data_IF_449168436655
#
_entry.id   IF_449168436655
#
_cell.length_a   1.000
_cell.length_b   1.000
_cell.length_c   1.000
_cell.angle_alpha   90.00
_cell.angle_beta   90.00
_cell.angle_gamma   90.00
#
_symmetry.space_group_name_H-M   'P 1'
#
loop_
_entity.id
_entity.type
_entity.pdbx_description
1 polymer ?
#
# COMPACT_ATOMS: atom_id res chain seq x y z
N UNK A 1 7.20 30.16 11.42
CA UNK A 1 8.07 29.93 10.33
C UNK A 1 7.30 28.85 9.58
N UNK A 2 6.38 28.97 8.04
CA UNK A 2 5.71 28.27 7.24
C UNK A 2 6.62 27.28 6.76
N UNK A 3 5.92 25.90 7.05
CA UNK A 3 6.22 24.81 6.28
C UNK A 3 5.83 24.85 5.61
N UNK A 4 6.45 24.62 3.68
CA UNK A 4 5.93 24.20 2.62
C UNK A 4 5.58 23.19 2.43
N UNK A 5 4.52 22.54 2.33
CA UNK A 5 3.76 20.99 1.95
C UNK A 5 4.02 21.23 -0.10
N UNK A 6 4.78 20.64 -0.85
CA UNK A 6 4.50 20.49 -1.77
C UNK A 6 4.46 19.53 -2.23
N UNK A 7 3.13 19.88 -2.82
CA UNK A 7 2.56 18.42 -3.94
C UNK A 7 3.14 17.94 -5.11
N UNK A 8 3.01 16.48 -4.98
CA UNK A 8 4.04 16.26 -6.19
C UNK A 8 3.63 16.75 -7.35
N UNK A 9 4.95 16.96 -8.43
CA UNK A 9 4.78 17.52 -9.17
C UNK A 9 3.80 16.28 -10.50
N UNK A 10 3.01 16.83 -11.15
CA UNK A 10 2.81 15.82 -12.23
C UNK A 10 4.08 15.09 -13.01
N UNK A 11 5.06 15.46 -12.98
CA UNK A 11 6.54 14.99 -13.54
C UNK A 11 6.97 13.74 -12.83
N UNK A 12 6.88 13.59 -11.81
CA UNK A 12 6.95 12.65 -11.11
C UNK A 12 6.27 11.54 -10.91
N UNK A 13 4.77 11.94 -11.11
CA UNK A 13 4.09 10.91 -11.42
C UNK A 13 4.08 9.84 -12.33
N UNK A 14 4.39 10.77 -13.54
CA UNK A 14 4.86 10.49 -14.94
C UNK A 14 6.14 9.07 -14.97
N UNK A 15 6.84 9.68 -14.51
CA UNK A 15 8.33 9.06 -14.36
C UNK A 15 8.45 7.72 -13.35
N UNK A 16 7.13 7.73 -12.26
CA UNK A 16 7.11 6.84 -11.68
C UNK A 16 6.26 5.43 -12.29
N UNK A 17 5.35 5.80 -13.36
CA UNK A 17 4.93 5.37 -13.60
C UNK A 17 5.89 4.55 -14.92
N UNK A 18 6.58 5.01 -15.69
CA UNK A 18 7.27 4.67 -16.81
C UNK A 18 8.52 3.39 -15.98
N UNK A 19 8.92 4.01 -14.42
CA UNK A 19 9.80 3.09 -13.82
C UNK A 19 9.02 1.62 -13.80
N UNK A 20 7.25 1.87 -13.29
CA UNK A 20 6.82 0.63 -13.18
C UNK A 20 6.43 -0.17 -14.47
N UNK A 21 6.08 0.91 -15.68
CA UNK A 21 6.08 0.44 -16.87
C UNK A 21 7.21 -0.70 -17.56
N UNK A 22 8.80 -0.18 -16.97
CA UNK A 22 9.77 -0.60 -17.56
C UNK A 22 9.90 -1.81 -16.58
N UNK A 23 9.82 -2.11 -15.13
CA UNK A 23 10.19 -3.12 -14.61
C UNK A 23 9.06 -4.31 -15.01
N UNK A 24 7.65 -3.99 -15.21
CA UNK A 24 7.12 -4.75 -15.88
C UNK A 24 7.37 -5.49 -17.14
N UNK A 25 8.04 -4.50 -18.23
CA UNK A 25 8.66 -5.34 -19.22
C UNK A 25 9.76 -6.17 -19.16
N UNK A 26 10.64 -5.91 -17.86
CA UNK A 26 11.69 -6.89 -17.79
C UNK A 26 12.28 -7.60 -17.78
N UNK A 27 10.66 -8.23 -17.16
CA UNK A 27 10.34 -9.81 -17.28
C UNK A 27 9.71 -10.85 -17.92
N UNK A 28 9.31 -9.89 -18.90
CA UNK A 28 7.80 -10.26 -19.97
C UNK A 28 9.01 -11.01 -20.74
N UNK A 29 7.92 -11.88 -21.33
CA UNK A 29 8.93 -12.81 -22.29
C UNK A 29 10.23 -14.26 -21.85
N UNK A 30 10.22 -14.14 -20.56
CA UNK A 30 11.28 -15.19 -20.24
C UNK A 30 10.61 -16.15 -19.89
N UNK A 31 9.04 -16.57 -18.77
CA UNK A 31 8.54 -17.75 -18.64
C UNK A 31 7.23 -17.44 -19.12
N UNK A 32 7.13 -17.87 -20.50
CA UNK A 32 5.93 -18.45 -21.12
C UNK A 32 5.78 -19.22 -21.11
N UNK A 33 4.24 -19.66 -20.58
CA UNK A 33 3.87 -20.89 -20.64
C UNK A 33 2.78 -21.04 -22.06
N UNK A 34 2.86 -22.35 -22.81
CA UNK A 34 2.75 -22.32 -24.22
C UNK A 34 2.25 -23.90 -24.02
N UNK A 35 1.41 -23.90 -25.23
CA UNK A 35 0.97 -25.56 -25.43
C UNK A 35 -0.27 -25.75 -26.04
N UNK A 36 -0.51 -26.62 -26.49
CA UNK A 36 -2.09 -27.12 -27.58
C UNK A 36 -3.20 -27.11 -26.20
N UNK A 37 -4.04 -26.25 -26.62
CA UNK A 37 -5.47 -26.60 -26.10
C UNK A 37 -6.44 -26.69 -27.59
N UNK A 38 -7.47 -27.01 -26.84
CA UNK A 38 -9.19 -26.98 -28.09
C UNK A 38 -9.63 -25.96 -27.35
N UNK A 39 -9.92 -25.09 -27.95
CA UNK A 39 -11.02 -23.68 -28.01
C UNK A 39 -11.93 -23.99 -28.78
N UNK A 40 -13.08 -23.55 -27.61
CA UNK A 40 -14.73 -23.10 -28.37
C UNK A 40 -14.46 -21.91 -29.18
N UNK A 41 -15.05 -22.05 -30.17
CA UNK A 41 -15.46 -21.09 -31.10
C UNK A 41 -16.82 -20.35 -30.93
N UNK A 42 -16.88 -18.92 -30.89
CA UNK A 42 -17.40 -18.72 -29.91
C UNK A 42 -19.35 -18.31 -30.81
N UNK A 43 -19.12 -18.17 -32.51
CA UNK A 43 -20.40 -18.36 -33.27
C UNK A 43 -20.61 -19.67 -33.66
N UNK A 44 -19.49 -20.35 -34.38
CA UNK A 44 -19.58 -21.95 -33.91
C UNK A 44 -19.83 -22.83 -33.34
N UNK A 45 -19.73 -23.02 -32.28
CA UNK A 45 -19.68 -23.47 -31.02
C UNK A 45 -18.67 -25.18 -30.96
N UNK A 46 -17.47 -24.59 -32.30
CA UNK A 46 -17.12 -25.80 -32.63
C UNK A 46 -15.80 -25.98 -32.01
N UNK A 47 -15.31 -26.94 -31.77
CA UNK A 47 -13.71 -27.25 -30.73
C UNK A 47 -12.46 -27.17 -31.73
N UNK A 48 -11.71 -26.01 -31.77
CA UNK A 48 -10.37 -26.37 -32.40
C UNK A 48 -9.03 -26.10 -31.20
N UNK A 49 -8.23 -26.78 -32.05
CA UNK A 49 -6.75 -26.65 -31.50
C UNK A 49 -6.61 -25.76 -31.94
N UNK A 50 -5.79 -25.00 -30.65
CA UNK A 50 -4.64 -23.94 -30.66
C UNK A 50 -3.66 -24.20 -29.84
N UNK A 51 -2.42 -23.39 -30.76
CA UNK A 51 -1.11 -23.29 -29.36
C UNK A 51 -1.39 -22.11 -29.45
N UNK A 52 -1.58 -21.92 -27.79
CA UNK A 52 -1.81 -20.72 -26.52
C UNK A 52 -0.41 -20.71 -26.17
N UNK A 53 -0.67 -18.91 -26.06
CA UNK A 53 1.03 -18.40 -25.56
C UNK A 53 0.43 -17.49 -24.29
N UNK A 54 0.87 -18.17 -23.15
CA UNK A 54 0.41 -16.87 -22.06
C UNK A 54 1.59 -16.33 -21.52
N UNK A 55 1.93 -14.98 -21.17
CA UNK A 55 2.74 -14.43 -20.66
C UNK A 55 2.26 -14.05 -19.39
N UNK A 56 3.08 -14.82 -18.56
CA UNK A 56 2.21 -14.62 -16.75
C UNK A 56 2.34 -12.92 -16.17
N UNK A 57 3.68 -12.41 -16.82
CA UNK A 57 3.58 -11.20 -16.40
C UNK A 57 3.11 -9.57 -16.95
N UNK A 58 2.43 -9.95 -17.91
CA UNK A 58 1.81 -9.01 -18.41
C UNK A 58 0.27 -9.77 -18.51
N UNK A 59 -0.15 -11.03 -18.89
CA UNK A 59 -1.58 -11.16 -19.04
C UNK A 59 -1.69 -11.47 -20.27
N UNK A 60 -0.75 -11.32 -21.15
CA UNK A 60 -1.22 -11.36 -22.28
C UNK A 60 -1.16 -12.91 -23.07
N UNK A 61 -2.21 -13.49 -23.19
CA UNK A 61 -2.38 -14.52 -23.84
C UNK A 61 -3.00 -14.63 -25.24
N UNK A 62 -2.32 -15.04 -25.97
CA UNK A 62 -2.38 -15.16 -27.52
C UNK A 62 -2.34 -16.57 -28.05
N UNK A 63 -3.21 -16.67 -29.33
CA UNK A 63 -3.19 -18.16 -29.84
C UNK A 63 -2.92 -18.00 -31.23
N UNK A 64 -2.47 -19.25 -31.70
CA UNK A 64 -1.88 -19.48 -33.02
C UNK A 64 -2.78 -20.82 -33.47
N UNK A 65 -2.63 -21.14 -35.45
CA UNK A 65 -2.95 -22.64 -35.30
C UNK A 65 -2.27 -23.30 -35.24
N UNK A 66 -0.49 -23.14 -34.94
CA UNK A 66 0.49 -24.50 -35.14
C UNK A 66 1.52 -23.92 -33.88
N UNK A 67 2.44 -24.62 -33.63
CA UNK A 67 3.87 -24.13 -32.47
C UNK A 67 4.50 -23.23 -33.69
N UNK A 68 4.68 -23.50 -34.87
CA UNK A 68 5.64 -23.09 -35.35
C UNK A 68 5.31 -21.78 -36.61
N UNK A 69 3.71 -21.24 -35.94
CA UNK A 69 3.24 -20.24 -36.98
C UNK A 69 3.91 -18.93 -36.51
N UNK A 70 4.48 -17.64 -37.57
CA UNK A 70 4.53 -16.58 -36.87
C UNK A 70 3.68 -15.55 -36.65
N UNK A 71 2.18 -15.86 -37.36
CA UNK A 71 1.32 -15.22 -37.19
C UNK A 71 0.45 -15.40 -35.72
N UNK A 72 0.45 -14.57 -35.29
CA UNK A 72 -0.79 -14.62 -33.99
C UNK A 72 -2.18 -14.74 -34.38
N UNK A 73 -2.95 -15.36 -34.57
CA UNK A 73 -4.54 -15.52 -34.95
C UNK A 73 -5.73 -14.84 -34.07
N UNK A 74 -5.39 -14.60 -32.60
CA UNK A 74 -5.86 -13.87 -32.40
C UNK A 74 -5.72 -13.79 -30.42
N UNK A 75 -6.20 -12.73 -29.75
CA UNK A 75 -5.48 -12.78 -28.25
C UNK A 75 -6.95 -13.18 -27.00
N UNK A 76 -6.92 -13.92 -25.94
CA UNK A 76 -7.55 -13.77 -24.76
C UNK A 76 -7.53 -12.69 -24.21
N UNK A 77 -8.32 -11.82 -23.89
CA UNK A 77 -8.17 -11.16 -22.82
C UNK A 77 -8.99 -11.36 -21.74
N UNK A 78 -8.00 -11.13 -20.50
CA UNK A 78 -8.75 -11.25 -18.83
C UNK A 78 -8.40 -10.40 -18.41
N UNK A 79 -8.53 -9.92 -17.12
CA UNK A 79 -8.37 -8.48 -15.99
C UNK A 79 -8.65 -9.33 -15.07
N UNK A 80 -7.70 -8.35 -14.06
CA UNK A 80 -7.85 -8.86 -12.59
C UNK A 80 -9.49 -9.55 -11.91
N UNK A 81 -10.58 -8.75 -12.68
CA UNK A 81 -11.95 -9.45 -12.17
C UNK A 81 -12.41 -10.48 -12.90
N UNK A 82 -11.60 -11.02 -14.05
CA UNK A 82 -12.11 -12.06 -14.58
C UNK A 82 -12.53 -13.11 -13.76
N UNK A 83 -13.38 -14.46 -14.23
CA UNK A 83 -13.80 -15.52 -13.60
C UNK A 83 -12.67 -16.82 -14.20
N UNK A 84 -12.07 -17.13 -13.68
CA UNK A 84 -11.06 -18.26 -14.09
C UNK A 84 -11.45 -19.54 -13.25
N UNK A 85 -12.20 -20.47 -13.71
CA UNK A 85 -12.50 -21.63 -12.86
C UNK A 85 -12.22 -23.07 -14.44
N UNK A 86 -11.73 -24.28 -13.23
CA UNK A 86 -12.29 -25.30 -13.82
C UNK A 86 -13.46 -25.84 -14.23
N UNK A 87 -14.26 -26.32 -15.02
CA UNK A 87 -15.49 -26.77 -15.37
C UNK A 87 -15.70 -28.07 -14.19
N UNK A 88 -16.92 -27.84 -13.52
CA UNK A 88 -17.48 -29.50 -12.96
C UNK A 88 -17.87 -30.19 -14.27
N UNK A 89 -18.09 -29.96 -15.12
CA UNK A 89 -19.10 -30.23 -16.23
C UNK A 89 -17.75 -30.74 -17.24
N UNK A 90 -17.89 -31.56 -17.97
CA UNK A 90 -17.40 -31.81 -19.74
C UNK A 90 -18.09 -30.88 -20.43
N UNK A 91 -18.05 -29.97 -21.02
CA UNK A 91 -18.94 -29.22 -21.59
C UNK A 91 -18.14 -29.45 -23.57
N UNK A 92 -17.16 -30.18 -23.63
CA UNK A 92 -16.68 -30.91 -24.38
C UNK A 92 -17.76 -31.87 -25.08
N UNK A 93 -18.17 -32.85 -24.35
CA UNK A 93 -18.95 -33.98 -24.50
C UNK A 93 -18.65 -35.23 -24.61
N UNK A 94 -16.94 -35.26 -24.65
CA UNK A 94 -16.80 -36.66 -24.96
C UNK A 94 -15.67 -37.20 -23.23
N UNK A 95 -16.34 -38.07 -22.72
CA UNK A 95 -15.48 -38.78 -21.61
C UNK A 95 -14.11 -38.82 -21.68
N UNK A 96 -13.63 -38.68 -22.62
CA UNK A 96 -11.70 -38.49 -22.37
C UNK A 96 -11.48 -37.13 -22.09
N UNK A 97 -12.73 -36.23 -21.88
CA UNK A 97 -12.11 -34.57 -21.49
C UNK A 97 -12.91 -34.57 -20.05
N UNK A 98 -13.37 -35.12 -19.30
CA UNK A 98 -13.81 -35.54 -17.83
C UNK A 98 -12.61 -34.49 -17.03
N UNK A 99 -12.44 -33.41 -16.44
CA UNK A 99 -12.57 -32.76 -15.56
C UNK A 99 -10.71 -32.30 -16.34
N UNK A 100 -11.23 -32.15 -17.80
CA UNK A 100 -10.38 -31.51 -18.62
C UNK A 100 -10.66 -29.77 -19.29
N UNK A 101 -11.86 -29.97 -18.87
CA UNK A 101 -12.31 -28.24 -19.37
C UNK A 101 -12.51 -27.16 -18.11
N UNK A 102 -12.02 -26.12 -18.77
CA UNK A 102 -11.94 -24.94 -18.04
C UNK A 102 -12.81 -23.50 -18.66
N UNK A 103 -12.50 -22.85 -18.03
CA UNK A 103 -13.35 -21.22 -18.55
C UNK A 103 -12.33 -20.12 -18.29
N UNK A 104 -13.12 -18.98 -19.25
CA UNK A 104 -12.38 -17.39 -18.95
C UNK A 104 -13.55 -16.65 -18.69
N UNK A 105 -14.48 -16.30 -17.95
CA UNK A 105 -15.48 -15.21 -18.14
C UNK A 105 -15.05 -13.80 -17.87
N UNK A 106 -15.30 -12.65 -18.54
CA UNK A 106 -14.89 -11.76 -18.42
C UNK A 106 -15.60 -10.47 -17.70
N UNK A 107 -15.05 -9.50 -17.28
CA UNK A 107 -16.69 -8.86 -16.92
C UNK A 107 -17.40 -7.85 -17.94
N UNK A 108 -17.20 -8.08 -19.26
CA UNK A 108 -17.53 -7.48 -19.93
C UNK A 108 -18.00 -8.68 -21.10
N UNK A 109 -19.03 -9.74 -20.28
CA UNK A 109 -19.71 -11.08 -20.57
C UNK A 109 -18.89 -11.82 -21.48
N UNK A 110 -17.43 -11.41 -21.84
CA UNK A 110 -17.37 -12.28 -22.91
C UNK A 110 -16.59 -13.77 -22.57
N UNK A 111 -17.10 -15.17 -22.45
CA UNK A 111 -16.95 -15.81 -22.17
C UNK A 111 -15.98 -17.25 -23.34
N UNK A 112 -14.60 -17.82 -22.92
CA UNK A 112 -13.97 -18.26 -23.43
C UNK A 112 -13.77 -19.66 -23.11
N UNK A 113 -14.03 -20.70 -23.24
CA UNK A 113 -14.32 -21.84 -23.10
C UNK A 113 -13.18 -23.08 -23.89
N UNK A 114 -12.27 -23.96 -22.81
CA UNK A 114 -11.18 -24.38 -22.99
C UNK A 114 -11.09 -25.19 -22.68
N UNK A 115 -10.49 -26.50 -23.39
CA UNK A 115 -10.25 -28.09 -22.92
C UNK A 115 -8.64 -28.49 -23.19
N UNK A 116 -8.08 -28.92 -22.49
CA UNK A 116 -6.54 -29.46 -22.22
C UNK A 116 -6.96 -30.93 -22.72
N UNK A 117 -5.56 -31.65 -23.13
CA UNK A 117 -5.62 -33.29 -23.04
C UNK A 117 -6.05 -33.70 -21.44
N UNK A 118 -5.38 -33.07 -20.46
CA UNK A 118 -5.22 -34.04 -19.22
C UNK A 118 -5.70 -33.22 -18.34
N UNK A 119 -6.69 -33.97 -17.21
CA UNK A 119 -6.97 -33.21 -15.96
C UNK A 119 -5.95 -32.38 -15.59
N UNK A 120 -4.57 -32.44 -15.35
CA UNK A 120 -3.34 -31.99 -14.72
C UNK A 120 -2.97 -30.96 -15.52
N UNK A 121 -2.92 -31.03 -16.97
CA UNK A 121 -2.84 -29.87 -17.65
C UNK A 121 -3.54 -28.80 -17.72
N UNK A 122 -5.37 -29.11 -17.21
CA UNK A 122 -5.80 -28.11 -17.60
C UNK A 122 -5.86 -27.16 -15.95
N UNK A 123 -5.65 -28.15 -15.01
CA UNK A 123 -5.28 -27.26 -13.44
C UNK A 123 -4.18 -26.33 -14.00
N UNK A 124 -2.79 -26.92 -14.69
CA UNK A 124 -1.65 -26.41 -14.62
C UNK A 124 -2.06 -24.62 -15.31
N UNK A 125 -3.03 -24.89 -16.06
CA UNK A 125 -3.11 -23.80 -17.19
C UNK A 125 -4.02 -22.92 -16.53
N UNK A 126 -4.95 -23.14 -15.61
CA UNK A 126 -5.47 -22.48 -14.70
C UNK A 126 -5.25 -22.41 -13.60
N UNK A 127 -4.27 -22.84 -12.78
CA UNK A 127 -3.19 -22.34 -11.94
C UNK A 127 -2.67 -21.07 -12.56
N UNK A 128 -1.99 -21.36 -13.52
CA UNK A 128 -1.10 -20.23 -13.97
C UNK A 128 -2.03 -19.02 -14.14
N UNK A 129 -3.09 -19.08 -15.10
CA UNK A 129 -4.10 -18.16 -15.24
C UNK A 129 -4.41 -17.82 -13.84
N UNK A 130 -5.11 -18.11 -12.86
CA UNK A 130 -5.02 -16.96 -11.74
C UNK A 130 -4.09 -16.64 -10.94
N UNK A 131 -2.63 -16.90 -11.16
CA UNK A 131 -1.85 -16.43 -10.37
C UNK A 131 -1.14 -15.23 -11.33
N UNK A 132 -1.77 -15.31 -12.67
CA UNK A 132 -1.35 -14.05 -13.48
C UNK A 132 -2.45 -13.17 -13.36
N UNK A 133 -3.77 -13.41 -12.68
CA UNK A 133 -4.52 -12.69 -12.38
C UNK A 133 -4.17 -11.81 -10.85
N UNK A 134 -3.65 -12.50 -10.04
CA UNK A 134 -3.09 -11.64 -8.74
C UNK A 134 -1.96 -10.74 -9.51
N UNK A 135 -1.27 -11.41 -10.28
CA UNK A 135 0.03 -10.08 -10.95
C UNK A 135 -0.75 -8.60 -11.68
N UNK A 136 -1.87 -9.09 -12.40
CA UNK A 136 -2.70 -7.82 -12.58
C UNK A 136 -3.23 -7.22 -11.62
N UNK A 137 -3.55 -7.70 -10.63
CA UNK A 137 -4.75 -6.82 -9.46
C UNK A 137 -3.31 -6.48 -8.50
N UNK A 138 -2.03 -6.71 -8.25
CA UNK A 138 -1.13 -6.23 -7.62
C UNK A 138 -0.45 -4.84 -8.77
N UNK A 139 -0.82 -4.70 -10.28
CA UNK A 139 -0.52 -3.96 -10.64
C UNK A 139 -1.55 -2.60 -10.70
N UNK A 140 -2.49 -3.16 -10.40
CA UNK A 140 -3.71 -2.14 -10.48
C UNK A 140 -3.66 -1.74 -9.56
N UNK A 141 -3.34 -2.23 -8.19
CA UNK A 141 -3.35 -1.40 -6.83
C UNK A 141 -1.96 -0.33 -6.81
N UNK A 142 -1.00 -1.10 -7.24
CA UNK A 142 0.38 0.23 -7.38
C UNK A 142 0.07 1.33 -7.86
N UNK A 143 -0.57 1.32 -9.13
CA UNK A 143 -0.56 2.14 -10.15
C UNK A 143 -1.77 3.34 -9.33
N UNK A 144 -3.02 2.64 -8.95
CA UNK A 144 -4.18 3.29 -8.13
C UNK A 144 -3.71 4.13 -7.00
N UNK A 145 -2.61 3.10 -6.33
CA UNK A 145 -1.71 3.91 -5.01
C UNK A 145 -0.50 5.18 -5.23
N UNK A 146 -0.23 5.25 -6.47
CA UNK A 146 1.02 6.26 -7.01
C UNK A 146 0.91 8.02 -6.21
N UNK A 147 -0.30 8.17 -5.10
CA UNK A 147 -0.60 9.23 -4.54
C UNK A 147 0.38 9.36 -2.77
N UNK A 148 0.52 8.02 -2.63
CA UNK A 148 1.10 7.74 -0.99
C UNK A 148 1.97 6.46 -1.37
N UNK A 149 3.30 6.40 -0.41
CA UNK A 149 4.07 5.46 -0.09
C UNK A 149 4.40 4.48 -1.62
N UNK A 150 5.49 4.83 -2.49
CA UNK A 150 5.88 3.52 -3.69
C UNK A 150 6.34 2.56 -3.27
N UNK A 151 7.28 2.67 -2.21
CA UNK A 151 8.23 1.73 -2.24
C UNK A 151 8.02 0.37 -1.42
N UNK A 152 7.22 0.09 -0.57
CA UNK A 152 6.70 -0.75 -0.10
C UNK A 152 5.52 -2.20 -0.46
N UNK A 153 5.19 -1.15 -1.87
CA UNK A 153 4.00 -1.74 -2.64
C UNK A 153 4.54 -2.09 -4.17
N UNK A 154 5.63 -1.37 -4.49
CA UNK A 154 6.37 -2.16 -5.57
C UNK A 154 7.21 -3.72 -5.32
N UNK A 155 7.48 -3.87 -3.64
CA UNK A 155 7.96 -4.83 -3.25
C UNK A 155 6.77 -6.30 -4.12
N UNK A 156 5.38 -6.20 -3.38
CA UNK A 156 4.53 -7.07 -3.43
C UNK A 156 4.54 -6.83 -4.97
N UNK A 157 4.61 -6.42 -5.72
CA UNK A 157 4.28 -6.47 -7.56
C UNK A 157 5.58 -7.16 -7.94
N UNK A 158 6.71 -7.30 -7.40
CA UNK A 158 7.84 -7.96 -7.96
C UNK A 158 7.93 -9.70 -7.24
N UNK A 159 7.01 -9.93 -5.62
CA UNK A 159 6.85 -11.29 -5.31
C UNK A 159 5.43 -11.84 -6.19
N UNK A 160 4.59 -11.43 -6.61
CA UNK A 160 3.72 -12.00 -7.08
C UNK A 160 4.33 -12.13 -8.66
N UNK A 161 4.85 -11.31 -9.52
CA UNK A 161 5.20 -11.57 -10.84
C UNK A 161 6.36 -13.08 -10.71
N UNK A 162 7.05 -12.95 -9.66
CA UNK A 162 8.17 -14.18 -9.40
C UNK A 162 7.43 -15.24 -9.07
N UNK A 163 6.32 -15.06 -8.29
CA UNK A 163 5.86 -16.32 -8.09
C UNK A 163 5.02 -16.80 -8.99
N UNK A 164 4.34 -16.05 -10.23
CA UNK A 164 3.68 -16.45 -11.61
C UNK A 164 4.04 -16.97 -12.46
N UNK A 165 5.99 -16.44 -12.49
CA UNK A 165 6.89 -17.32 -13.10
C UNK A 165 7.21 -18.48 -12.44
N UNK A 166 7.36 -18.60 -11.49
CA UNK A 166 7.88 -20.13 -11.16
C UNK A 166 6.25 -20.95 -11.26
N UNK A 167 5.35 -20.66 -11.22
CA UNK A 167 3.74 -21.47 -11.38
C UNK A 167 3.90 -21.87 -12.66
N UNK A 168 4.48 -21.06 -13.61
CA UNK A 168 4.58 -21.13 -15.37
C UNK A 168 5.86 -22.12 -15.60
N UNK A 169 6.33 -21.98 -15.08
CA UNK A 169 7.63 -23.51 -14.94
C UNK A 169 7.23 -24.44 -14.60
N UNK A 170 6.72 -24.35 -13.38
CA UNK A 170 6.11 -26.12 -12.63
C UNK A 170 5.26 -26.50 -14.07
N UNK A 171 4.05 -25.62 -14.02
CA UNK A 171 3.13 -25.68 -15.48
C UNK A 171 3.50 -26.48 -16.33
N UNK A 172 4.29 -26.12 -17.18
CA UNK A 172 5.27 -26.31 -17.94
C UNK A 172 4.92 -28.23 -18.12
N UNK A 173 6.29 -28.53 -17.10
CA UNK A 173 5.76 -29.72 -17.02
C UNK A 173 4.91 -30.57 -16.94
N UNK A 174 3.81 -30.17 -16.65
CA UNK A 174 2.46 -30.58 -16.73
C UNK A 174 2.04 -30.92 -18.02
N UNK A 175 1.82 -29.29 -18.98
CA UNK A 175 1.44 -29.60 -20.11
C UNK A 175 2.97 -30.07 -21.23
N UNK A 176 3.60 -30.48 -21.47
CA UNK A 176 4.73 -31.22 -21.91
C UNK A 176 4.14 -32.92 -21.80
N UNK A 177 4.01 -33.25 -20.38
CA UNK A 177 3.65 -34.44 -20.08
C UNK A 177 2.42 -34.78 -20.75
N UNK A 178 1.70 -34.46 -20.77
CA UNK A 178 0.04 -33.99 -21.55
C UNK A 178 0.20 -33.87 -23.23
N UNK A 179 1.24 -33.13 -23.73
CA UNK A 179 1.27 -33.24 -25.18
C UNK A 179 2.20 -34.60 -25.36
N UNK A 180 3.24 -35.21 -24.94
CA UNK A 180 3.50 -36.59 -24.97
C UNK A 180 2.55 -37.64 -24.73
N UNK A 181 1.58 -37.48 -23.79
CA UNK A 181 0.20 -38.48 -24.00
C UNK A 181 -0.27 -38.19 -25.45
N UNK A 182 -0.88 -37.19 -25.97
CA UNK A 182 -1.36 -37.19 -27.13
C UNK A 182 -0.35 -37.53 -28.17
N UNK A 183 1.11 -37.36 -28.58
CA UNK A 183 1.50 -37.95 -29.38
C UNK A 183 1.45 -39.28 -29.68
N UNK A 184 1.56 -40.01 -28.30
CA UNK A 184 1.46 -41.41 -28.15
C UNK A 184 0.23 -41.76 -28.89
N UNK A 185 -1.38 -41.55 -28.44
CA UNK A 185 -2.41 -41.95 -28.73
C UNK A 185 -2.44 -41.55 -29.94
N UNK A 186 -1.91 -40.52 -31.20
CA UNK A 186 -1.66 -40.82 -32.42
C UNK A 186 -1.09 -41.09 -33.59
N UNK A 187 0.31 -42.45 -32.51
CA UNK A 187 0.83 -43.09 -33.51
C UNK A 187 0.36 -44.56 -33.10
N UNK A 188 -0.12 -45.20 -32.51
CA UNK A 188 -0.44 -46.83 -31.76
C UNK A 188 -0.98 -47.35 -32.60
N UNK A 189 -1.73 -47.10 -34.05
CA UNK A 189 -2.86 -47.77 -34.89
C UNK A 189 -2.26 -48.81 -35.34
N UNK A 190 -0.80 -49.07 -35.83
CA UNK A 190 -0.28 -49.83 -36.47
C UNK A 190 0.70 -51.37 -35.94
N UNK A 191 0.21 -52.34 -35.96
CA UNK A 191 0.46 -53.53 -36.43
C UNK A 191 0.13 -54.99 -37.02
N UNK A 192 -0.17 -55.68 -37.71
CA UNK A 192 -0.83 -56.79 -37.93
C UNK A 192 0.15 -58.28 -37.93
N UNK A 193 -0.66 -59.31 -37.45
CA UNK A 193 -0.20 -60.45 -37.21
C UNK A 193 0.67 -61.19 -38.70
N UNK A 194 1.30 -61.99 -38.96
CA UNK A 194 2.00 -63.08 -39.99
C UNK A 194 1.36 -64.73 -39.44
N UNK A 195 1.05 -65.41 -40.51
CA UNK A 195 0.84 -66.85 -40.10
C UNK A 195 1.86 -67.65 -40.41
N UNK A 196 2.35 -68.73 -39.61
CA UNK A 196 2.93 -69.89 -39.86
C UNK A 196 2.44 -71.08 -40.77
N UNK A 197 3.23 -71.65 -41.61
CA UNK A 197 3.26 -73.12 -42.48
C UNK A 197 3.95 -73.96 -41.19
N UNK A 198 4.01 -75.32 -41.87
CA UNK A 198 4.75 -76.20 -40.85
C UNK A 198 5.74 -76.85 -41.26
N UNK A 199 7.10 -76.86 -40.08
CA UNK A 199 8.79 -76.66 -40.05
C UNK A 199 8.97 -78.13 -39.42
N UNK A 200 10.05 -78.63 -40.30
CA UNK A 200 10.68 -79.31 -39.59
C UNK A 200 11.38 -79.70 -38.66
N UNK A 201 11.54 -80.78 -37.88
CA UNK A 201 12.20 -80.61 -36.72
C UNK A 201 13.85 -80.33 -36.11
N UNK A 202 14.44 -80.63 -37.34
CA UNK A 202 15.76 -80.39 -37.21
C UNK A 202 16.03 -78.82 -37.52
N UNK A 203 15.10 -77.98 -38.32
CA UNK A 203 14.84 -77.21 -38.17
C UNK A 203 14.32 -76.27 -37.07
N UNK A 204 13.13 -76.74 -36.85
CA UNK A 204 12.79 -76.21 -35.10
C UNK A 204 13.89 -76.09 -34.05
N UNK A 205 14.44 -77.42 -34.09
CA UNK A 205 15.57 -76.87 -32.64
C UNK A 205 16.82 -76.02 -32.88
N UNK A 206 17.18 -75.83 -34.27
CA UNK A 206 18.00 -74.46 -34.65
C UNK A 206 17.67 -73.66 -34.38
N UNK A 207 16.14 -73.42 -35.05
CA UNK A 207 15.45 -72.09 -34.51
C UNK A 207 15.27 -71.67 -33.54
N UNK A 208 15.02 -73.07 -32.49
CA UNK A 208 14.87 -72.67 -31.05
C UNK A 208 16.24 -72.04 -30.35
N UNK A 209 17.36 -72.80 -31.09
CA UNK A 209 18.56 -72.02 -30.32
C UNK A 209 18.79 -71.03 -30.93
N UNK A 210 18.90 -70.54 -31.95
CA UNK A 210 18.87 -69.08 -32.40
C UNK A 210 18.26 -68.10 -31.92
N UNK A 211 16.82 -68.34 -31.26
CA UNK A 211 16.06 -67.62 -30.13
C UNK A 211 16.51 -67.27 -28.76
N UNK A 212 16.79 -68.42 -28.70
CA UNK A 212 17.46 -68.50 -27.08
C UNK A 212 18.29 -67.66 -26.94
N UNK A 213 19.15 -67.76 -28.06
CA UNK A 213 20.63 -66.88 -28.00
C UNK A 213 20.37 -65.36 -28.32
N UNK A 214 19.47 -65.10 -29.22
CA UNK A 214 18.78 -63.72 -29.22
C UNK A 214 18.20 -63.39 -28.41
N UNK A 215 17.39 -64.08 -27.34
CA UNK A 215 16.72 -63.41 -26.03
C UNK A 215 17.63 -63.75 -24.92
N UNK A 216 18.69 -64.37 -24.96
CA UNK A 216 19.78 -64.24 -23.75
C UNK A 216 21.00 -62.76 -24.67
N UNK A 217 20.67 -62.07 -25.90
CA UNK A 217 21.62 -60.76 -26.18
C UNK A 217 20.42 -59.82 -25.95
N UNK A 218 19.62 -60.11 -25.83
CA UNK A 218 18.18 -58.86 -25.85
C UNK A 218 18.44 -58.86 -24.29
N UNK A 219 18.36 -59.85 -23.38
CA UNK A 219 18.36 -59.98 -21.75
C UNK A 219 19.79 -59.10 -21.60
N UNK A 220 20.92 -59.35 -21.70
CA UNK A 220 22.26 -58.65 -21.74
C UNK A 220 22.06 -57.09 -22.16
N UNK A 221 21.64 -56.96 -23.24
CA UNK A 221 21.31 -55.44 -23.78
C UNK A 221 20.01 -54.42 -23.10
N UNK A 222 18.93 -55.36 -22.00
CA UNK A 222 18.19 -54.57 -21.84
C UNK A 222 18.75 -54.64 -19.98
N UNK A 223 19.43 -55.38 -19.15
CA UNK A 223 20.04 -55.29 -18.20
C UNK A 223 20.94 -54.14 -18.49
N UNK A 224 22.08 -54.15 -19.09
CA UNK A 224 22.95 -53.15 -19.51
C UNK A 224 22.04 -51.10 -19.25
N UNK A 225 20.70 -51.22 -19.95
CA UNK A 225 20.17 -49.85 -20.04
C UNK A 225 19.50 -50.18 -18.36
N UNK A 226 18.85 -51.13 -17.87
CA UNK A 226 18.69 -51.09 -16.60
C UNK A 226 19.92 -50.60 -15.58
N UNK A 227 20.93 -50.80 -16.05
CA UNK A 227 21.95 -50.76 -15.28
C UNK A 227 22.19 -48.80 -15.13
N UNK A 228 22.33 -48.12 -16.07
CA UNK A 228 22.56 -47.18 -17.06
C UNK A 228 21.44 -46.30 -16.28
N UNK A 229 20.16 -47.03 -16.19
CA UNK A 229 19.25 -46.19 -15.66
C UNK A 229 19.36 -45.62 -14.22
N UNK A 230 19.69 -46.94 -13.68
CA UNK A 230 20.03 -47.09 -11.67
C UNK A 230 20.74 -46.36 -11.75
N UNK A 231 22.34 -45.75 -12.68
CA UNK A 231 23.45 -45.11 -12.61
C UNK A 231 23.06 -43.37 -12.31
N UNK A 232 21.67 -43.45 -13.34
CA UNK A 232 21.26 -41.81 -13.23
C UNK A 232 20.44 -40.97 -12.70
N UNK A 233 19.21 -42.40 -11.65
CA UNK A 233 18.47 -42.14 -10.21
C UNK A 233 20.00 -41.91 -9.63
N UNK A 234 20.79 -42.46 -9.36
CA UNK A 234 21.82 -42.41 -7.92
C UNK A 234 22.12 -41.18 -8.12
N UNK A 235 22.45 -40.38 -9.53
CA UNK A 235 23.14 -38.99 -9.42
C UNK A 235 22.15 -38.31 -9.00
N UNK A 236 21.08 -38.20 -9.71
CA UNK A 236 20.46 -37.79 -9.09
C UNK A 236 19.69 -37.15 -7.98
N UNK A 237 19.89 -38.61 -6.97
CA UNK A 237 19.33 -38.60 -5.61
C UNK A 237 20.46 -37.97 -4.66
N UNK A 238 21.56 -38.45 -5.45
CA UNK A 238 23.02 -37.10 -4.91
C UNK A 238 22.66 -35.46 -5.05
N UNK A 239 22.19 -35.66 -6.25
CA UNK A 239 22.01 -33.85 -6.43
C UNK A 239 21.03 -33.16 -5.43
N UNK A 240 20.04 -34.27 -5.36
CA UNK A 240 19.05 -33.99 -4.62
C UNK A 240 19.07 -33.65 -3.18
N UNK A 241 19.87 -34.88 -2.34
CA UNK A 241 20.04 -34.77 -1.10
C UNK A 241 21.37 -33.57 -0.77
N UNK A 242 22.20 -32.73 -2.04
CA UNK A 242 23.34 -32.20 -1.42
C UNK A 242 22.46 -30.71 -1.48
N UNK A 243 21.69 -30.37 -2.50
CA UNK A 243 20.48 -29.59 -2.73
C UNK A 243 19.63 -29.10 -1.45
N UNK A 244 19.22 -29.99 -0.96
CA UNK A 244 18.23 -30.63 0.18
C UNK A 244 19.45 -30.15 1.83
N UNK A 245 20.40 -30.43 2.19
CA UNK A 245 21.87 -30.20 2.93
C UNK A 245 21.73 -28.38 2.83
N UNK A 246 22.05 -28.10 1.40
CA UNK A 246 22.13 -26.41 0.84
C UNK A 246 21.12 -25.97 1.88
N UNK A 247 19.84 -26.00 1.19
CA UNK A 247 18.42 -25.60 2.05
C UNK A 247 18.26 -25.54 3.31
N UNK A 248 19.02 -26.70 3.83
CA UNK A 248 18.76 -27.27 5.40
C UNK A 248 19.84 -25.52 6.08
N UNK A 249 21.17 -25.76 5.41
CA UNK A 249 22.30 -24.31 5.99
C UNK A 249 21.60 -23.50 5.84
N UNK A 250 20.98 -22.75 4.28
CA UNK A 250 20.60 -21.69 4.34
C UNK A 250 19.40 -21.74 5.37
N UNK A 251 18.61 -22.42 5.81
CA UNK A 251 17.48 -22.11 6.30
C UNK A 251 18.08 -21.64 8.10
N UNK A 252 18.82 -22.78 8.66
CA UNK A 252 19.38 -22.35 9.51
C UNK A 252 20.01 -21.09 9.94
N UNK A 253 20.81 -20.32 8.59
CA UNK A 253 21.45 -19.29 8.61
C UNK A 253 20.43 -18.33 9.10
N UNK A 254 19.50 -18.08 7.87
CA UNK A 254 18.29 -17.26 7.91
C UNK A 254 17.31 -16.98 9.61
N UNK A 255 17.28 -18.28 10.00
CA UNK A 255 16.68 -18.34 11.64
C UNK A 255 17.54 -17.97 12.56
N UNK A 256 18.79 -17.59 12.56
CA UNK A 256 19.95 -17.04 13.31
C UNK A 256 19.84 -15.53 13.11
N UNK A 257 20.39 -15.43 12.08
CA UNK A 257 19.62 -13.92 11.68
C UNK A 257 18.66 -13.43 11.87
N UNK A 258 17.18 -13.59 11.84
CA UNK A 258 15.76 -13.75 12.51
C UNK A 258 16.25 -13.65 13.99
N UNK A 259 16.73 -14.46 14.72
CA UNK A 259 16.58 -14.34 16.17
C UNK A 259 17.80 -13.08 16.60
N UNK A 260 18.53 -12.82 16.00
CA UNK A 260 19.93 -11.90 15.96
C UNK A 260 18.92 -10.34 16.12
N UNK A 261 18.16 -10.25 14.65
CA UNK A 261 16.94 -9.03 14.26
C UNK A 261 16.41 -9.05 15.35
N UNK A 262 15.04 -9.80 16.38
CA UNK A 262 14.03 -10.04 16.49
C UNK A 262 15.02 -9.28 17.96
N UNK A 263 16.21 -9.94 18.84
CA UNK A 263 16.48 -9.41 19.90
C UNK A 263 16.94 -8.16 19.67
N UNK A 264 17.45 -7.48 18.76
CA UNK A 264 17.79 -5.66 18.62
C UNK A 264 16.23 -4.84 18.39
N UNK A 265 15.62 -5.66 17.67
CA UNK A 265 14.03 -5.25 17.91
C UNK A 265 13.54 -4.92 19.52
N UNK A 266 13.43 -5.94 20.11
CA UNK A 266 13.28 -5.73 21.63
C UNK A 266 13.77 -4.93 22.19
N UNK A 267 15.20 -4.62 22.24
CA UNK A 267 16.32 -3.30 22.96
C UNK A 267 15.78 -2.24 21.81
N UNK A 268 15.67 -2.26 21.22
CA UNK A 268 15.06 -0.58 20.41
C UNK A 268 13.71 -0.37 20.88
N UNK A 269 12.76 -1.50 20.95
CA UNK A 269 11.72 -1.05 21.72
C UNK A 269 11.33 -0.31 23.11
N UNK A 270 12.17 -1.38 23.87
CA UNK A 270 12.48 -0.93 25.24
C UNK A 270 13.14 -0.10 25.70
N UNK A 271 14.07 0.68 24.72
CA UNK A 271 14.98 1.74 24.82
C UNK A 271 14.18 3.14 24.86
N UNK A 272 13.27 2.99 23.34
CA UNK A 272 11.87 4.36 22.93
C UNK A 272 11.13 4.38 24.15
N UNK A 273 10.78 3.60 24.40
CA UNK A 273 9.80 3.31 25.49
C UNK A 273 9.98 3.92 26.95
N UNK A 274 11.52 3.55 27.32
CA UNK A 274 12.03 4.89 28.33
C UNK A 274 12.40 5.83 28.28
N UNK A 275 12.65 6.00 27.09
CA UNK A 275 12.67 7.79 26.46
C UNK A 275 11.23 8.33 26.25
N UNK A 276 10.16 7.39 26.16
CA UNK A 276 8.99 8.22 25.71
C UNK A 276 8.30 8.24 27.79
N UNK A 277 8.53 7.14 28.45
CA UNK A 277 8.95 7.88 29.75
C UNK A 277 8.72 9.38 30.30
N UNK A 278 10.33 9.28 30.35
CA UNK A 278 10.91 9.96 30.72
C UNK A 278 10.72 11.47 30.01
N UNK A 279 9.91 11.49 28.29
CA UNK A 279 9.46 12.83 28.36
C UNK A 279 8.18 12.97 28.52
N UNK A 280 7.39 12.04 29.00
CA UNK A 280 5.93 12.19 29.95
C UNK A 280 6.37 12.82 30.76
N UNK A 281 7.12 12.43 31.90
CA UNK A 281 7.18 13.06 33.64
C UNK A 281 8.14 14.37 32.86
N UNK A 282 8.77 14.84 32.23
CA UNK A 282 8.72 16.19 32.11
C UNK A 282 7.67 16.91 31.54
N UNK A 283 6.92 16.51 30.40
CA UNK A 283 5.90 17.24 30.13
C UNK A 283 4.86 17.28 31.14
N UNK A 284 4.67 16.56 31.99
CA UNK A 284 4.06 16.36 33.12
C UNK A 284 4.79 17.78 34.51
N UNK A 285 5.91 17.57 34.20
CA UNK A 285 6.69 18.99 34.70
C UNK A 285 6.07 20.31 34.83
N UNK A 286 6.23 20.39 33.12
CA UNK A 286 6.02 21.79 32.61
C UNK A 286 4.55 22.14 32.83
N UNK A 287 3.69 21.16 32.89
CA UNK A 287 2.30 20.88 32.80
C UNK A 287 1.76 21.97 33.79
N UNK A 288 3.07 21.27 35.29
CA UNK A 288 2.63 22.09 36.55
C UNK A 288 2.84 23.68 36.67
N UNK A 289 4.78 23.43 36.26
CA UNK A 289 5.00 24.50 36.13
C UNK A 289 4.07 25.94 35.67
N UNK A 290 3.36 25.27 34.59
CA UNK A 290 2.48 26.14 33.45
C UNK A 290 1.10 26.99 34.51
N UNK A 291 0.52 25.79 34.98
CA UNK A 291 -0.96 25.94 35.79
C UNK A 291 -0.23 26.86 37.22
N UNK A 292 0.47 27.04 38.02
CA UNK A 292 1.45 27.67 38.64
C UNK A 292 1.92 28.83 38.16
N UNK A 293 2.28 29.46 37.40
CA UNK A 293 2.19 30.50 36.68
C UNK A 293 0.95 31.25 36.00
N UNK A 294 0.29 30.26 35.71
CA UNK A 294 -1.00 31.07 35.04
C UNK A 294 -1.94 31.46 36.58
N UNK A 295 -1.74 30.93 37.56
CA UNK A 295 -2.44 31.51 39.01
C UNK A 295 -1.63 32.64 39.49
N UNK A 296 -0.65 32.78 39.48
CA UNK A 296 0.34 33.66 39.59
C UNK A 296 -0.06 35.02 38.59
N UNK A 297 -0.22 34.85 37.52
CA UNK A 297 -0.85 35.52 36.77
C UNK A 297 -2.25 36.40 36.69
N UNK A 298 -2.75 35.38 37.07
CA UNK A 298 -4.21 35.69 37.86
C UNK A 298 -4.46 36.54 38.78
N UNK A 299 -3.53 35.96 39.81
CA UNK A 299 -3.26 36.78 40.50
C UNK A 299 -3.04 38.64 40.77
N UNK A 300 -1.86 38.51 39.81
CA UNK A 300 -1.26 40.00 39.55
C UNK A 300 -2.16 41.08 39.13
N UNK A 301 -3.02 40.13 38.02
CA UNK A 301 -4.25 41.04 37.56
C UNK A 301 -5.31 41.33 38.55
N UNK A 302 -5.71 40.44 39.76
CA UNK A 302 -6.77 41.05 40.40
C UNK A 302 -6.03 42.32 41.50
N UNK A 303 -4.54 41.99 41.63
CA UNK A 303 -4.29 43.28 42.23
C UNK A 303 -4.21 44.07 41.72
N UNK A 304 -3.64 44.47 40.34
CA UNK A 304 -3.64 45.72 39.36
C UNK A 304 -4.70 46.37 39.36
N UNK A 305 -6.03 45.75 39.11
CA UNK A 305 -7.90 45.76 38.75
C UNK A 305 -7.73 46.25 39.94
N UNK A 306 -7.65 46.16 41.15
CA UNK A 306 -7.88 46.51 42.48
C UNK A 306 -7.38 47.87 42.58
N UNK A 307 -5.93 47.90 42.59
CA UNK A 307 -4.89 49.19 41.88
C UNK A 307 -5.48 50.28 41.50
N UNK A 308 -5.97 49.82 40.45
CA UNK A 308 -6.68 51.05 39.58
C UNK A 308 -7.97 51.04 39.79
N UNK A 309 -8.91 50.46 40.83
CA UNK A 309 -10.05 50.85 41.20
C UNK A 309 -9.56 52.05 42.29
N UNK A 310 -8.83 52.00 42.76
CA UNK A 310 -8.46 52.59 44.19
C UNK A 310 -8.30 53.76 43.49
N UNK A 311 -7.30 53.94 42.07
CA UNK A 311 -6.52 55.16 42.15
C UNK A 311 -7.84 55.53 41.71
N UNK A 312 -8.75 55.25 40.81
CA UNK A 312 -9.98 56.13 40.71
C UNK A 312 -10.92 56.49 41.32
N UNK A 313 -11.17 55.73 42.68
CA UNK A 313 -11.64 56.36 43.62
C UNK A 313 -10.86 58.10 44.52
N UNK A 314 -9.64 57.41 44.32
CA UNK A 314 -8.83 58.96 44.92
C UNK A 314 -9.05 59.82 43.31
N UNK A 315 -8.72 59.89 42.44
CA UNK A 315 -9.29 60.77 41.27
C UNK A 315 -10.39 61.27 41.81
N UNK A 316 -11.26 60.53 42.23
CA UNK A 316 -13.05 61.20 41.96
C UNK A 316 -12.89 62.11 43.55
N UNK A 317 -12.30 61.48 44.68
CA UNK A 317 -12.47 62.51 45.31
C UNK A 317 -11.00 64.02 45.61
N UNK A 318 -10.26 64.01 44.80
CA UNK A 318 -9.44 64.33 44.25
C UNK A 318 -10.13 65.69 43.40
N UNK A 319 -11.29 65.44 42.80
CA UNK A 319 -11.68 66.11 41.63
C UNK A 319 -12.84 67.60 42.51
N UNK A 320 -13.73 66.07 43.47
CA UNK A 320 -14.64 67.32 44.49
C UNK A 320 -13.87 67.83 45.57
N UNK A 321 -12.73 67.49 46.07
CA UNK A 321 -12.20 68.20 47.09
C UNK A 321 -11.63 70.09 46.27
N UNK A 322 -11.39 69.70 44.63
CA UNK A 322 -10.82 70.86 44.29
C UNK A 322 -12.01 71.67 43.78
N UNK A 323 -13.35 71.11 43.72
CA UNK A 323 -14.43 71.45 43.54
C UNK A 323 -14.78 72.39 44.50
N UNK A 324 -15.09 71.96 45.50
CA UNK A 324 -15.30 72.46 47.13
C UNK A 324 -14.40 73.51 47.38
N UNK A 325 -13.07 73.52 46.75
CA UNK A 325 -12.11 74.70 47.28
C UNK A 325 -12.47 76.34 46.42
N UNK A 326 -13.05 75.72 45.13
CA UNK A 326 -13.01 76.42 44.03
C UNK A 326 -14.45 77.11 44.22
N UNK A 327 -15.22 76.73 45.43
CA UNK A 327 -16.82 77.26 45.71
C UNK A 327 -16.50 77.74 46.99
N UNK A 328 -15.35 77.84 47.69
CA UNK A 328 -14.94 78.50 49.22
C UNK A 328 -14.45 79.42 48.47
N UNK A 329 -13.09 79.88 47.98
CA UNK A 329 -13.11 80.59 47.08
C UNK A 329 -13.53 81.55 46.57
N UNK A 330 -14.65 81.44 46.06
CA UNK A 330 -15.70 82.47 45.28
C UNK A 330 -16.39 82.66 46.44
N UNK A 331 -16.75 82.30 47.64
CA UNK A 331 -17.19 82.49 48.76
C UNK A 331 -16.42 83.39 49.53
N UNK A 332 -15.33 83.41 49.74
CA UNK A 332 -13.89 84.34 50.26
C UNK A 332 -14.52 85.44 49.11
N UNK A 333 -14.31 85.72 48.34
CA UNK A 333 -14.44 86.64 47.21
C UNK A 333 -15.51 87.59 47.39
N UNK A 334 -16.78 87.02 47.46
CA UNK A 334 -17.75 87.58 47.64
C UNK A 334 -18.12 88.16 49.30
N UNK A 335 -17.61 87.65 50.31
CA UNK A 335 -17.40 88.49 51.60
C UNK A 335 -16.72 89.43 51.53
N UNK A 336 -15.17 89.28 51.17
CA UNK A 336 -14.22 90.24 51.15
C UNK A 336 -14.85 91.76 49.96
N UNK A 337 -16.12 91.51 49.05
CA UNK A 337 -16.77 92.58 48.56
C UNK A 337 -17.58 92.85 49.29
N UNK A 338 -18.11 92.11 49.89
CA UNK A 338 -19.23 92.58 50.76
C UNK A 338 -18.78 93.84 52.07
N UNK A 339 -18.08 93.18 53.06
CA UNK A 339 -16.92 93.59 53.36
C UNK A 339 -16.23 95.48 52.98
N UNK A 340 -15.85 95.05 52.08
CA UNK A 340 -15.44 96.61 51.09
C UNK A 340 -16.39 97.67 50.77
N UNK A 341 -17.58 96.95 50.57
CA UNK A 341 -18.85 97.35 50.07
C UNK A 341 -19.27 98.04 51.50
N UNK A 342 -19.49 97.71 52.91
CA UNK A 342 -20.01 98.11 53.46
C UNK A 342 -19.10 98.91 54.66
N UNK A 343 -17.46 98.95 54.19
CA UNK A 343 -16.44 99.46 54.90
C UNK A 343 -16.77 101.04 54.07
N UNK A 344 -16.84 101.62 52.88
CA UNK A 344 -17.38 102.21 51.80
C UNK A 344 -18.64 103.13 52.35
N UNK A 345 -19.51 102.24 52.74
CA UNK A 345 -20.96 102.80 52.98
C UNK A 345 -20.78 103.49 54.10
N UNK A 346 -19.88 103.08 54.98
CA UNK A 346 -19.38 103.38 57.01
C UNK A 346 -18.52 104.28 56.71
N UNK A 347 -17.55 104.61 55.40
CA UNK A 347 -16.87 105.64 55.55
C UNK A 347 -17.31 107.04 54.48
N UNK A 348 -18.48 106.75 53.60
CA UNK A 348 -19.62 107.72 53.04
C UNK A 348 -20.50 108.25 54.33
N UNK A 349 -20.93 107.24 55.21
CA UNK A 349 -21.47 108.04 55.83
C UNK A 349 -20.77 108.93 57.42
N UNK A 350 -19.65 108.47 57.53
CA UNK A 350 -18.81 109.66 58.45
C UNK A 350 -18.21 110.58 57.92
N UNK A 351 -18.79 110.78 56.46
CA UNK A 351 -18.10 111.69 56.10
C UNK A 351 -19.50 112.89 55.99
N UNK A 352 -20.75 112.34 55.43
CA UNK A 352 -21.80 112.86 55.22
C UNK A 352 -22.26 113.35 57.27
N UNK A 353 -21.88 112.80 57.68
CA UNK A 353 -21.88 113.22 59.32
C UNK A 353 -20.87 114.29 59.44
N UNK A 354 -19.73 114.29 59.33
CA UNK A 354 -18.41 115.40 59.43
C UNK A 354 -18.90 116.54 58.81
N UNK A 355 -19.47 116.26 57.60
CA UNK A 355 -19.86 117.37 56.94
C UNK A 355 -21.31 118.23 57.53
N UNK A 356 -22.38 117.63 57.85
CA UNK A 356 -23.20 117.70 58.44
C UNK A 356 -22.99 118.63 60.22
N UNK A 357 -22.07 118.26 60.86
CA UNK A 357 -21.81 118.60 61.68
C UNK A 357 -20.74 120.10 61.86
N UNK A 358 -19.69 119.99 60.77
CA UNK A 358 -19.10 121.51 60.13
C UNK A 358 -20.45 122.39 60.09
N UNK A 359 -21.05 121.85 58.68
CA UNK A 359 -22.21 122.94 58.53
C UNK A 359 -22.88 123.56 59.86
N UNK A 360 -23.36 122.36 61.18
CA UNK A 360 -23.79 122.99 62.50
C UNK A 360 -22.84 123.85 62.81
N UNK A 361 -21.42 123.77 62.86
CA UNK A 361 -20.66 124.28 63.74
C UNK A 361 -20.41 126.03 63.37
N UNK A 362 -20.67 126.02 61.69
CA UNK A 362 -20.51 126.85 60.80
C UNK A 362 -21.98 127.93 61.34
N UNK A 363 -22.76 127.22 61.35
CA UNK A 363 -24.34 127.86 61.64
C UNK A 363 -24.46 128.37 62.96
N UNK A 364 -23.26 127.98 64.06
CA UNK A 364 -23.17 128.51 65.24
C UNK A 364 -22.55 129.48 65.37
N UNK A 365 -21.50 129.62 64.93
CA UNK A 365 -20.12 130.96 64.65
C UNK A 365 -20.95 132.14 63.92
N UNK A 366 -21.83 132.10 63.01
CA UNK A 366 -22.87 132.81 62.67
C UNK A 366 -23.64 133.62 63.56
N UNK A 367 -24.28 133.05 64.71
CA UNK A 367 -25.39 133.67 65.13
C UNK A 367 -24.44 134.08 66.89
#
# INVERSE_FOLDING_TARGET
MASNGSSPSAGDTENSLEKIKRQLTSASGRNLLQGPLLKRSETLRKWNERWIILDPTTGKMEYKMRRNEPVVKGTIVFDANSTISMSPVNFHGLPKYDGCCFYIGTPQKKEYFLCAETPGAAKAWVSTLQATQLVLKAHKEAVNSLSGSGSAKLGTVATVVAAANSMALESTKEIEAAMRISMRNALGMVSSRVSEAPMDDLTIMKETLRVKDEELQQLARDIRARDSTIKEIAEKLTETAEAAEAAAAAAHAMDEQRRIACTEIERLVNESQKQLESSMLKLGAYEEKVLALSKEREDILKQRDSAFREAQLWRSELAKARERVVILEGAVVRAEERARVAEADSEAKAKEAMEKDFVATKDREEL
#
